data_IF_393283868250
#
_entry.id   IF_393283868250
#
_cell.length_a   1.000
_cell.length_b   1.000
_cell.length_c   1.000
_cell.angle_alpha   90.00
_cell.angle_beta   90.00
_cell.angle_gamma   90.00
#
_symmetry.space_group_name_H-M   'P 1'
#
loop_
_entity.id
_entity.type
_entity.pdbx_description
1 polymer ?
#
# COMPACT_ATOMS: atom_id res chain seq x y z
N UNK A 1 -43.29 34.16 52.39
CA UNK A 1 -42.54 33.34 51.79
C UNK A 1 -42.36 33.05 50.12
N UNK A 2 -43.08 33.48 49.52
CA UNK A 2 -43.60 33.72 48.18
C UNK A 2 -42.24 34.03 47.01
N UNK A 3 -41.21 34.58 48.00
CA UNK A 3 -40.11 35.34 47.12
C UNK A 3 -39.12 33.83 46.55
N UNK A 4 -39.41 32.60 47.08
CA UNK A 4 -38.11 31.45 47.27
C UNK A 4 -39.17 30.59 46.29
N UNK A 5 -40.58 30.54 46.14
CA UNK A 5 -41.25 29.59 45.44
C UNK A 5 -40.83 30.44 43.67
N UNK A 6 -40.84 31.65 43.07
CA UNK A 6 -40.69 32.57 42.06
C UNK A 6 -39.58 32.19 41.86
N UNK A 7 -38.29 31.91 42.73
CA UNK A 7 -37.03 31.40 42.53
C UNK A 7 -36.64 30.03 42.06
N UNK A 8 -37.56 29.18 42.57
CA UNK A 8 -37.46 27.56 41.97
C UNK A 8 -38.24 27.21 40.74
N UNK A 9 -38.85 28.57 40.00
CA UNK A 9 -39.96 27.92 38.44
C UNK A 9 -39.03 28.94 37.84
N UNK A 10 -38.14 29.95 38.19
CA UNK A 10 -37.06 30.49 37.04
C UNK A 10 -36.24 29.01 36.79
N UNK A 11 -35.61 28.11 36.99
CA UNK A 11 -35.02 27.13 37.18
C UNK A 11 -35.37 25.81 36.64
N UNK A 12 -36.86 25.72 36.10
CA UNK A 12 -37.10 24.83 35.37
C UNK A 12 -37.57 25.11 33.97
N UNK A 13 -37.05 26.48 33.13
CA UNK A 13 -36.95 26.67 31.63
C UNK A 13 -35.17 27.01 31.55
N UNK A 14 -34.50 25.65 31.63
CA UNK A 14 -33.60 25.33 31.40
C UNK A 14 -34.00 24.40 30.40
N UNK A 15 -33.99 25.14 29.00
CA UNK A 15 -33.98 24.07 27.60
C UNK A 15 -33.35 23.13 27.52
N UNK A 16 -33.39 21.69 27.97
CA UNK A 16 -32.32 20.17 27.79
C UNK A 16 -32.70 20.41 25.74
N UNK A 17 -31.92 21.07 25.55
CA UNK A 17 -31.14 20.61 24.53
C UNK A 17 -30.98 19.06 24.35
N UNK A 18 -31.44 18.12 24.43
CA UNK A 18 -31.40 16.43 24.14
C UNK A 18 -30.84 16.82 22.56
N UNK A 19 -29.63 17.11 23.04
CA UNK A 19 -28.60 16.90 21.55
C UNK A 19 -28.97 15.50 21.71
N UNK A 20 -29.66 14.89 20.56
CA UNK A 20 -29.25 13.42 20.26
C UNK A 20 -27.86 13.15 19.82
N UNK A 21 -26.96 13.05 20.54
CA UNK A 21 -25.78 12.52 20.67
C UNK A 21 -25.80 11.19 20.40
N UNK A 22 -26.29 11.16 18.63
CA UNK A 22 -26.18 9.37 18.39
C UNK A 22 -24.74 9.14 18.51
N UNK A 23 -24.77 8.34 19.57
CA UNK A 23 -23.40 7.81 19.94
C UNK A 23 -22.37 7.34 18.49
N UNK A 24 -21.87 8.05 17.94
CA UNK A 24 -21.07 7.88 17.02
C UNK A 24 -19.75 6.60 17.19
N UNK A 25 -19.58 6.45 18.01
CA UNK A 25 -18.52 5.40 19.08
C UNK A 25 -18.43 4.03 18.39
N UNK A 26 -19.62 3.81 18.18
CA UNK A 26 -19.68 1.68 17.38
C UNK A 26 -18.99 2.17 16.01
N UNK A 27 -19.55 2.97 15.15
CA UNK A 27 -19.43 3.45 14.21
C UNK A 27 -17.88 4.12 13.47
N UNK A 28 -17.43 4.87 14.70
CA UNK A 28 -15.84 5.13 14.69
C UNK A 28 -15.13 3.60 15.53
N UNK A 29 -15.74 2.84 16.16
CA UNK A 29 -14.71 1.29 16.36
C UNK A 29 -14.64 0.31 15.72
N UNK A 30 -15.62 0.15 14.73
CA UNK A 30 -15.44 -0.40 13.81
C UNK A 30 -14.87 -0.12 12.34
N UNK A 31 -14.37 1.26 11.95
CA UNK A 31 -13.79 2.04 11.10
C UNK A 31 -12.33 2.00 11.71
N UNK A 32 -12.02 2.38 13.09
CA UNK A 32 -10.96 2.18 13.60
C UNK A 32 -9.98 0.69 13.80
N UNK A 33 -11.42 -0.65 14.24
CA UNK A 33 -10.91 -1.92 14.18
C UNK A 33 -10.66 -2.41 12.93
N UNK A 34 -11.33 -1.45 11.80
CA UNK A 34 -10.51 -2.61 10.28
C UNK A 34 -9.71 -1.89 9.80
N UNK A 35 -9.22 -0.85 10.41
CA UNK A 35 -7.43 0.29 10.13
C UNK A 35 -6.55 -0.57 11.41
N UNK A 36 -7.04 -1.46 12.46
CA UNK A 36 -5.95 -1.65 13.24
C UNK A 36 -5.54 -2.98 13.06
N UNK A 37 -6.81 -4.09 12.44
CA UNK A 37 -6.50 -5.46 12.09
C UNK A 37 -5.36 -5.20 10.35
N UNK A 38 -4.05 -5.92 10.92
CA UNK A 38 -3.26 -5.57 10.47
C UNK A 38 -3.00 -6.13 9.14
N UNK A 39 -2.45 -5.89 8.20
CA UNK A 39 -2.14 -6.79 7.45
C UNK A 39 -1.95 -8.07 7.41
N UNK A 40 -1.30 -8.71 8.46
CA UNK A 40 -0.57 -9.91 9.02
C UNK A 40 -1.73 -10.64 9.80
N UNK A 41 -2.89 -9.84 10.36
CA UNK A 41 -3.77 -10.70 10.74
C UNK A 41 -4.65 -10.95 10.22
N UNK A 42 -4.94 -10.49 8.81
CA UNK A 42 -6.01 -11.11 8.22
C UNK A 42 -5.43 -11.55 6.45
N UNK A 43 -4.06 -11.51 6.27
CA UNK A 43 -3.93 -12.18 5.01
C UNK A 43 -2.73 -13.01 5.42
N UNK A 44 -2.26 -13.33 6.59
CA UNK A 44 -0.93 -14.34 6.66
C UNK A 44 -1.89 -15.18 7.03
N UNK A 45 -3.20 -14.89 8.11
CA UNK A 45 -3.73 -16.18 8.70
C UNK A 45 -4.17 -16.93 7.97
N UNK A 46 -4.98 -16.43 7.16
CA UNK A 46 -5.99 -17.07 6.00
C UNK A 46 -5.06 -18.51 5.34
N UNK A 47 -5.13 -19.64 5.09
CA UNK A 47 -4.76 -20.64 4.09
C UNK A 47 -4.79 -20.91 3.04
N UNK A 48 -6.38 -19.93 2.95
CA UNK A 48 -5.98 -19.49 0.86
C UNK A 48 -5.06 -18.84 0.22
N UNK A 49 -4.30 -18.06 1.55
CA UNK A 49 -3.67 -16.94 0.53
C UNK A 49 -2.65 -16.88 0.20
N UNK A 50 -1.89 -18.82 0.88
CA UNK A 50 -0.62 -19.40 0.57
C UNK A 50 -0.64 -19.29 -0.99
N UNK A 51 -1.28 -20.31 -1.89
CA UNK A 51 -1.40 -20.40 -2.55
C UNK A 51 -1.17 -19.18 -3.51
N UNK A 52 -1.92 -18.30 -3.15
CA UNK A 52 -1.87 -17.05 -4.29
C UNK A 52 -0.69 -15.89 -4.30
N UNK A 53 -0.19 -15.88 -2.90
CA UNK A 53 1.70 -15.54 -2.63
C UNK A 53 2.47 -16.69 -3.64
N UNK A 54 2.30 -17.57 -3.85
CA UNK A 54 3.23 -18.58 -4.42
C UNK A 54 3.20 -18.21 -6.07
N UNK A 55 1.93 -17.81 -5.89
CA UNK A 55 1.32 -17.61 -7.87
C UNK A 55 2.02 -16.28 -7.63
N UNK A 56 1.88 -15.25 -6.97
CA UNK A 56 2.54 -13.83 -7.28
C UNK A 56 4.11 -13.66 -7.27
N UNK A 57 4.35 -14.42 -6.00
CA UNK A 57 5.83 -14.66 -6.16
C UNK A 57 6.51 -15.24 -7.57
N UNK A 58 5.99 -16.61 -7.86
CA UNK A 58 6.39 -16.80 -9.21
C UNK A 58 6.09 -15.98 -10.32
N UNK A 59 5.51 -15.37 -10.49
CA UNK A 59 5.42 -14.21 -11.86
C UNK A 59 6.63 -13.70 -11.06
N UNK A 60 6.57 -13.09 -9.98
CA UNK A 60 7.53 -11.97 -9.77
C UNK A 60 8.84 -11.87 -10.11
N UNK A 61 8.91 -13.33 -9.74
CA UNK A 61 10.32 -14.34 -9.55
C UNK A 61 11.06 -14.25 -10.99
N UNK A 62 10.04 -14.28 -11.53
CA UNK A 62 10.42 -15.12 -13.80
C UNK A 62 10.50 -13.81 -14.13
N UNK A 63 9.85 -12.41 -14.17
CA UNK A 63 9.79 -11.44 -14.67
C UNK A 63 11.26 -10.98 -14.50
N UNK A 64 11.43 -10.72 -12.81
CA UNK A 64 12.55 -9.72 -12.38
C UNK A 64 14.02 -11.22 -12.93
N UNK A 65 13.44 -12.05 -12.99
CA UNK A 65 14.77 -13.00 -13.77
C UNK A 65 14.87 -12.91 -15.12
N UNK A 66 14.19 -12.95 -15.83
CA UNK A 66 14.19 -12.89 -17.15
C UNK A 66 14.55 -11.16 -17.75
N UNK A 67 14.15 -10.27 -16.95
CA UNK A 67 14.58 -8.82 -16.53
C UNK A 67 16.31 -8.89 -16.53
N UNK A 68 16.75 -9.50 -15.80
CA UNK A 68 18.03 -9.15 -14.42
C UNK A 68 18.83 -10.40 -16.14
N UNK A 69 18.49 -11.19 -16.84
CA UNK A 69 19.14 -11.58 -17.79
C UNK A 69 19.49 -11.34 -18.70
N UNK A 70 18.46 -10.23 -19.65
CA UNK A 70 18.55 -9.59 -20.64
C UNK A 70 19.47 -8.30 -19.80
N UNK A 71 19.77 -8.25 -19.17
CA UNK A 71 20.47 -6.67 -18.83
C UNK A 71 21.76 -7.40 -18.16
N UNK A 72 22.20 -8.13 -17.91
CA UNK A 72 23.54 -8.77 -17.57
C UNK A 72 23.93 -9.58 -18.81
N UNK A 73 23.08 -9.70 -19.75
CA UNK A 73 23.62 -10.79 -20.60
C UNK A 73 23.40 -9.79 -22.05
N UNK A 74 22.41 -9.18 -22.08
CA UNK A 74 23.17 -8.10 -23.32
C UNK A 74 23.69 -7.56 -23.65
N UNK A 75 24.36 -7.81 -24.74
CA UNK A 75 25.13 -6.63 -25.42
C UNK A 75 25.37 -5.00 -25.54
N UNK A 76 24.05 -4.73 -24.95
CA UNK A 76 24.08 -3.17 -25.46
C UNK A 76 23.96 -2.80 -24.09
N UNK A 77 23.79 -3.79 -22.75
CA UNK A 77 23.55 -3.18 -21.62
C UNK A 77 25.17 -3.43 -21.13
N UNK A 78 25.76 -2.77 -20.47
CA UNK A 78 27.19 -2.15 -20.18
C UNK A 78 27.36 -1.88 -19.00
N UNK A 79 27.28 -3.32 -17.80
CA UNK A 79 27.08 -2.96 -16.60
C UNK A 79 28.48 -2.81 -15.78
N UNK A 80 29.61 -3.35 -17.12
CA UNK A 80 30.63 -3.54 -16.16
C UNK A 80 31.69 -2.68 -16.62
N UNK A 81 32.71 -1.67 -15.86
CA UNK A 81 32.90 -0.79 -16.44
C UNK A 81 34.08 -0.72 -17.50
N UNK A 82 34.97 -2.06 -17.67
CA UNK A 82 35.57 -2.49 -18.54
C UNK A 82 35.11 -3.22 -19.83
N UNK A 83 34.03 -2.67 -20.08
CA UNK A 83 33.12 -3.26 -21.51
C UNK A 83 32.56 -2.19 -21.80
N UNK A 84 32.76 -0.75 -21.48
CA UNK A 84 32.30 0.38 -21.76
C UNK A 84 32.77 1.26 -22.99
N UNK A 85 33.62 0.82 -23.72
CA UNK A 85 34.71 1.83 -24.69
C UNK A 85 34.54 0.24 -25.87
N UNK A 86 34.05 -1.18 -25.63
CA UNK A 86 33.97 -2.10 -26.78
C UNK A 86 33.21 -1.27 -27.94
N UNK A 87 33.06 -2.01 -29.21
CA UNK A 87 32.09 -1.52 -30.36
C UNK A 87 31.02 -2.73 -29.98
N UNK A 88 30.07 -2.09 -29.95
CA UNK A 88 28.49 -2.86 -30.34
C UNK A 88 28.27 -3.50 -31.09
N UNK A 89 28.40 -2.66 -32.23
CA UNK A 89 27.84 -3.36 -33.30
C UNK A 89 28.72 -2.94 -34.82
N UNK A 90 29.40 -3.75 -35.41
CA UNK A 90 30.40 -4.00 -36.27
C UNK A 90 29.64 -3.93 -38.29
N UNK A 91 27.99 -3.74 -37.60
CA UNK A 91 27.67 -4.06 -38.96
C UNK A 91 27.11 -2.68 -39.69
N UNK A 92 28.10 -2.45 -41.00
CA UNK A 92 27.72 -0.87 -41.22
C UNK A 92 28.61 0.53 -40.97
N UNK A 93 29.87 -0.42 -40.82
CA UNK A 93 31.56 0.44 -40.75
C UNK A 93 32.05 0.19 -41.98
N UNK A 94 32.36 0.73 -42.97
CA UNK A 94 33.30 0.41 -44.31
C UNK A 94 34.69 -0.40 -43.43
N UNK A 95 35.12 -1.30 -44.00
CA UNK A 95 36.00 -2.23 -43.67
C UNK A 95 35.61 -3.56 -42.52
N UNK A 96 34.74 -3.73 -42.39
CA UNK A 96 34.45 -4.97 -41.02
C UNK A 96 34.85 -6.07 -41.67
N UNK A 97 35.42 -7.41 -41.57
CA UNK A 97 35.57 -8.43 -42.23
C UNK A 97 34.57 -9.51 -41.66
N UNK A 98 33.49 -10.25 -42.01
CA UNK A 98 33.06 -11.37 -41.03
C UNK A 98 34.11 -12.61 -41.22
N UNK A 99 34.88 -12.75 -40.22
CA UNK A 99 35.68 -14.24 -40.41
C UNK A 99 34.72 -15.06 -39.40
#
# INVERSE_FOLDING_TARGET
MLNNALRQTARTVGVRHQSSSVSTTFLKGRKALYSRETFKANWLSDTATYPLLAVMGAATLLVVGVGASCLSFSPDVRIYPSKRSSIVRTWGLPGYKHD
#
